data_IF_089553135137
#
_entry.id   IF_089553135137
#
_cell.length_a   1.000
_cell.length_b   1.000
_cell.length_c   1.000
_cell.angle_alpha   90.00
_cell.angle_beta   90.00
_cell.angle_gamma   90.00
#
_symmetry.space_group_name_H-M   'P 1'
#
loop_
_entity.id
_entity.type
_entity.pdbx_description
1 polymer ?
#
# COMPACT_ATOMS: atom_id res chain seq x y z
N UNK A 1 -35.71 -10.76 37.08
CA UNK A 1 -34.72 -10.60 37.35
C UNK A 1 -33.86 -11.02 35.97
N UNK A 2 -32.53 -10.21 35.23
CA UNK A 2 -31.89 -10.06 34.31
C UNK A 2 -31.17 -11.38 34.86
N UNK A 3 -31.67 -12.01 33.72
CA UNK A 3 -30.33 -13.78 33.57
C UNK A 3 -29.41 -13.43 33.13
N UNK A 4 -28.08 -13.45 33.77
CA UNK A 4 -26.74 -13.20 33.25
C UNK A 4 -25.89 -15.05 32.36
N UNK A 5 -25.32 -14.49 31.55
CA UNK A 5 -24.22 -15.56 31.44
C UNK A 5 -23.26 -14.82 31.18
N UNK A 6 -22.56 -15.40 32.34
CA UNK A 6 -21.45 -14.42 32.69
C UNK A 6 -21.50 -13.00 33.23
N UNK A 7 -20.93 -12.02 32.79
CA UNK A 7 -20.96 -10.37 32.51
C UNK A 7 -22.09 -10.01 31.41
N UNK A 8 -22.58 -10.89 30.68
CA UNK A 8 -23.27 -10.34 29.65
C UNK A 8 -25.12 -10.90 29.98
N UNK A 9 -25.94 -10.22 29.28
CA UNK A 9 -27.50 -10.24 29.56
C UNK A 9 -27.80 -11.77 28.93
N UNK A 10 -28.42 -12.83 28.96
CA UNK A 10 -29.06 -14.19 28.65
C UNK A 10 -29.30 -13.74 27.06
N UNK A 11 -29.97 -12.67 26.82
CA UNK A 11 -30.54 -12.42 25.51
C UNK A 11 -29.26 -12.46 24.48
N UNK A 12 -28.06 -11.42 25.24
CA UNK A 12 -27.08 -10.94 23.83
C UNK A 12 -26.36 -12.26 23.81
N UNK A 13 -25.83 -13.26 25.27
CA UNK A 13 -25.01 -14.14 25.04
C UNK A 13 -25.82 -15.23 24.04
N UNK A 14 -27.06 -15.73 23.99
CA UNK A 14 -27.79 -16.29 23.22
C UNK A 14 -27.46 -15.63 21.77
N UNK A 15 -27.48 -14.50 21.16
CA UNK A 15 -27.33 -13.55 20.02
C UNK A 15 -26.42 -14.00 19.88
N UNK A 16 -24.86 -13.93 20.51
CA UNK A 16 -23.67 -13.96 20.12
C UNK A 16 -22.83 -15.82 19.81
N UNK A 17 -23.97 -16.27 20.35
CA UNK A 17 -23.49 -17.80 20.27
C UNK A 17 -24.17 -18.25 18.79
N UNK A 18 -25.17 -17.74 18.53
CA UNK A 18 -25.93 -18.05 16.89
C UNK A 18 -25.86 -17.60 16.65
N UNK A 19 -25.61 -15.94 16.39
CA UNK A 19 -25.22 -15.45 15.05
C UNK A 19 -23.88 -15.99 13.90
N UNK A 20 -24.23 -15.61 13.15
CA UNK A 20 -23.25 -15.86 12.28
C UNK A 20 -22.67 -14.16 11.23
N UNK A 21 -21.52 -13.76 11.71
CA UNK A 21 -20.71 -13.12 11.11
C UNK A 21 -19.42 -12.83 10.32
N UNK A 22 -19.25 -11.72 9.45
CA UNK A 22 -18.26 -12.27 8.33
C UNK A 22 -16.80 -10.74 9.03
N UNK A 23 -15.86 -11.35 8.94
CA UNK A 23 -14.63 -10.47 9.34
C UNK A 23 -14.34 -10.58 8.18
N UNK A 24 -13.58 -9.38 6.94
CA UNK A 24 -13.41 -9.44 6.14
C UNK A 24 -11.48 -8.63 6.06
N UNK A 25 -10.56 -9.57 5.96
CA UNK A 25 -9.54 -8.91 6.38
C UNK A 25 -8.82 -9.53 7.49
N UNK A 26 -7.62 -10.15 7.44
CA UNK A 26 -6.83 -11.23 8.63
C UNK A 26 -5.58 -10.48 9.02
N UNK A 27 -5.57 -9.21 8.78
CA UNK A 27 -4.04 -8.53 9.11
C UNK A 27 -4.05 -8.18 10.56
N UNK A 28 -3.44 -7.25 10.50
CA UNK A 28 -3.37 -6.67 12.15
C UNK A 28 -4.69 -6.54 12.93
N UNK A 29 -5.32 -5.65 12.19
CA UNK A 29 -6.93 -5.72 13.27
C UNK A 29 -7.35 -7.12 13.34
N UNK A 30 -7.45 -7.51 11.84
CA UNK A 30 -8.53 -8.94 11.79
C UNK A 30 -8.13 -9.99 12.74
N UNK A 31 -6.65 -10.23 13.05
CA UNK A 31 -6.00 -10.87 13.96
C UNK A 31 -6.57 -10.64 15.32
N UNK A 32 -6.55 -9.47 16.00
CA UNK A 32 -6.71 -9.07 17.17
C UNK A 32 -8.48 -9.19 17.38
N UNK A 33 -9.19 -8.89 16.24
CA UNK A 33 -10.68 -9.47 15.92
C UNK A 33 -11.07 -10.71 16.37
N UNK A 34 -10.35 -11.40 15.37
CA UNK A 34 -10.97 -12.59 15.74
C UNK A 34 -10.48 -13.27 17.25
N UNK A 35 -9.38 -12.91 17.88
CA UNK A 35 -9.23 -13.39 19.22
C UNK A 35 -10.50 -12.92 19.85
N UNK A 36 -11.00 -11.13 20.11
CA UNK A 36 -11.80 -11.13 20.82
C UNK A 36 -13.68 -11.54 20.62
N UNK A 37 -13.74 -11.81 19.40
CA UNK A 37 -14.71 -12.27 19.05
C UNK A 37 -14.96 -13.61 19.46
N UNK A 38 -14.21 -14.76 19.48
CA UNK A 38 -13.79 -16.15 19.78
C UNK A 38 -13.82 -16.20 21.30
N UNK A 39 -13.24 -15.12 21.84
CA UNK A 39 -13.35 -15.15 23.59
C UNK A 39 -14.41 -14.48 24.22
N UNK A 40 -15.24 -13.71 23.29
CA UNK A 40 -16.76 -12.76 23.77
C UNK A 40 -17.59 -14.06 23.88
N UNK A 41 -17.36 -14.84 22.93
CA UNK A 41 -18.52 -16.16 22.67
C UNK A 41 -18.82 -16.24 21.16
N UNK A 42 -18.37 -15.60 20.51
CA UNK A 42 -18.73 -15.84 19.11
C UNK A 42 -18.45 -16.77 18.07
N UNK A 43 -19.63 -17.94 18.04
CA UNK A 43 -19.55 -19.26 17.37
C UNK A 43 -18.97 -19.36 15.98
N UNK A 44 -19.91 -18.59 15.24
CA UNK A 44 -19.89 -19.16 13.48
C UNK A 44 -19.28 -17.35 13.24
N UNK A 45 -17.86 -17.71 12.50
CA UNK A 45 -17.39 -16.43 12.22
C UNK A 45 -17.00 -17.03 10.80
N UNK A 46 -17.09 -16.25 9.59
CA UNK A 46 -16.43 -16.13 8.30
C UNK A 46 -15.37 -15.38 8.22
N UNK A 47 -14.05 -15.63 7.81
CA UNK A 47 -13.03 -14.88 7.52
C UNK A 47 -12.68 -15.07 6.28
N UNK A 48 -12.26 -13.86 5.85
CA UNK A 48 -11.57 -13.96 4.45
C UNK A 48 -10.50 -12.73 4.40
N UNK A 49 -9.43 -13.16 3.51
CA UNK A 49 -8.51 -12.48 3.40
C UNK A 49 -7.71 -13.18 1.78
N UNK A 50 -7.21 -12.40 0.89
CA UNK A 50 -6.52 -12.49 -0.14
C UNK A 50 -5.27 -12.98 -0.09
N UNK A 51 -4.50 -12.61 0.84
CA UNK A 51 -3.20 -12.63 0.85
C UNK A 51 -2.51 -13.95 1.69
N UNK A 52 -1.34 -14.02 1.50
CA UNK A 52 -0.33 -14.81 2.21
C UNK A 52 0.59 -14.28 3.15
N UNK A 53 0.84 -15.10 4.28
CA UNK A 53 1.55 -14.19 5.54
C UNK A 53 3.06 -14.18 5.05
N UNK A 54 3.63 -12.97 5.20
CA UNK A 54 4.93 -12.20 4.93
C UNK A 54 5.58 -11.89 6.63
N UNK A 55 6.86 -11.83 6.65
CA UNK A 55 8.13 -11.50 8.17
C UNK A 55 7.51 -10.56 8.34
N UNK A 56 7.22 -9.30 7.39
CA UNK A 56 6.61 -7.66 7.92
C UNK A 56 5.50 -8.07 8.95
N UNK A 57 4.45 -8.80 8.84
CA UNK A 57 3.22 -9.10 9.57
C UNK A 57 3.69 -9.36 10.80
N UNK A 58 4.99 -10.02 11.59
CA UNK A 58 4.55 -10.92 12.59
C UNK A 58 4.63 -10.18 13.78
N UNK A 59 5.16 -8.47 13.18
CA UNK A 59 5.27 -7.84 14.50
C UNK A 59 4.04 -7.37 15.35
N UNK A 60 2.78 -7.92 14.09
CA UNK A 60 1.47 -7.27 14.91
C UNK A 60 0.13 -7.78 14.25
N UNK A 61 0.42 -9.39 13.72
CA UNK A 61 -0.40 -10.24 13.36
C UNK A 61 -0.18 -11.75 13.94
N UNK A 62 -0.66 -11.02 15.53
CA UNK A 62 0.36 -12.85 16.50
C UNK A 62 -0.57 -14.17 16.24
N UNK A 63 -1.49 -14.07 15.66
CA UNK A 63 -1.73 -15.43 14.77
C UNK A 63 -0.54 -16.56 14.09
N UNK A 64 0.11 -15.36 13.70
CA UNK A 64 1.32 -15.62 12.90
C UNK A 64 2.44 -15.96 13.22
N UNK A 65 3.09 -17.08 12.96
CA UNK A 65 4.30 -17.43 13.25
C UNK A 65 5.50 -17.38 12.18
N UNK A 66 6.69 -17.65 12.07
CA UNK A 66 7.60 -17.29 11.18
C UNK A 66 7.68 -19.04 10.10
N UNK A 67 7.42 -19.39 10.58
CA UNK A 67 7.07 -20.92 10.14
C UNK A 67 5.52 -20.81 9.41
N UNK A 68 4.78 -20.03 9.17
CA UNK A 68 3.65 -19.27 8.68
C UNK A 68 3.52 -18.71 7.30
N UNK A 69 5.02 -18.41 7.26
CA UNK A 69 5.37 -17.15 6.16
C UNK A 69 4.86 -18.18 4.52
N UNK A 70 4.46 -17.50 4.14
CA UNK A 70 3.78 -18.11 2.46
C UNK A 70 2.59 -18.54 2.45
N UNK A 71 2.07 -19.04 3.75
CA UNK A 71 0.49 -19.75 3.65
C UNK A 71 -0.17 -18.65 3.93
N UNK A 72 -1.60 -19.00 3.41
CA UNK A 72 -3.30 -18.12 3.59
C UNK A 72 -2.87 -17.34 5.21
N UNK A 73 -3.19 -16.21 5.35
CA UNK A 73 -3.54 -15.18 6.55
C UNK A 73 -4.96 -15.70 6.84
N UNK A 74 -5.56 -15.99 6.10
CA UNK A 74 -7.60 -16.60 6.42
C UNK A 74 -7.18 -17.97 7.08
N UNK A 75 -6.54 -18.84 6.20
CA UNK A 75 -6.68 -20.15 7.21
C UNK A 75 -5.58 -20.64 8.59
N UNK A 76 -4.30 -20.01 8.20
CA UNK A 76 -3.43 -19.66 9.39
C UNK A 76 -4.34 -19.34 10.52
N UNK A 77 -5.22 -18.20 10.49
CA UNK A 77 -5.90 -17.41 11.47
C UNK A 77 -6.84 -17.97 12.07
N UNK A 78 -7.39 -18.55 11.44
CA UNK A 78 -8.39 -19.79 11.64
C UNK A 78 -8.12 -21.12 12.53
N UNK A 79 -6.51 -21.84 12.42
CA UNK A 79 -5.81 -22.67 12.70
C UNK A 79 -5.44 -21.78 14.04
N UNK A 80 -5.10 -21.22 14.26
CA UNK A 80 -4.40 -20.73 15.14
C UNK A 80 -5.53 -20.20 16.38
N UNK A 81 -6.41 -19.70 15.62
CA UNK A 81 -7.99 -19.56 17.17
C UNK A 81 -8.55 -20.34 17.36
N UNK A 82 -8.51 -21.53 16.74
CA UNK A 82 -9.15 -23.20 16.92
C UNK A 82 -8.33 -23.91 17.95
N UNK A 83 -6.72 -23.52 18.14
CA UNK A 83 -6.22 -23.93 19.61
C UNK A 83 -6.35 -23.34 20.82
N UNK A 84 -6.78 -22.19 20.89
CA UNK A 84 -6.80 -21.51 22.45
C UNK A 84 -8.70 -21.33 22.51
N UNK A 85 -9.51 -21.58 21.33
CA UNK A 85 -10.98 -21.85 21.42
C UNK A 85 -11.12 -22.97 20.19
N UNK A 86 -11.57 -24.09 20.28
CA UNK A 86 -11.67 -25.38 19.79
C UNK A 86 -13.41 -25.37 19.71
N UNK A 87 -14.08 -24.84 20.25
CA UNK A 87 -15.51 -24.49 20.21
C UNK A 87 -15.39 -23.26 19.23
N UNK A 88 -15.17 -23.09 18.86
CA UNK A 88 -15.48 -21.77 17.61
C UNK A 88 -15.61 -22.55 16.20
N UNK A 89 -16.70 -22.07 15.52
CA UNK A 89 -16.92 -22.66 14.04
C UNK A 89 -16.36 -21.65 13.31
N UNK A 90 -15.19 -21.60 12.61
CA UNK A 90 -14.70 -20.95 11.56
C UNK A 90 -14.55 -21.28 10.12
N UNK A 91 -15.41 -20.60 9.35
CA UNK A 91 -14.90 -20.91 7.78
C UNK A 91 -13.87 -19.97 7.51
N UNK A 92 -12.93 -19.95 6.76
CA UNK A 92 -12.04 -19.36 5.94
C UNK A 92 -11.63 -19.63 4.47
N UNK A 93 -11.89 -17.93 4.11
CA UNK A 93 -11.47 -18.24 2.41
C UNK A 93 -10.27 -17.41 2.30
N UNK A 94 -9.44 -17.91 1.37
CA UNK A 94 -8.31 -17.55 0.91
C UNK A 94 -9.06 -16.68 -0.61
N UNK A 95 -9.43 -15.47 -0.28
CA UNK A 95 -9.77 -14.92 -1.62
C UNK A 95 -9.76 -13.77 -1.57
N UNK A 96 -9.96 -12.50 -2.41
CA UNK A 96 -10.71 -11.52 -2.57
C UNK A 96 -11.98 -11.41 -2.25
N UNK A 97 -12.57 -10.61 -1.43
CA UNK A 97 -14.08 -10.20 -1.39
C UNK A 97 -14.77 -9.73 -2.19
N UNK A 98 -14.02 -9.48 -3.53
CA UNK A 98 -14.50 -8.64 -4.49
C UNK A 98 -14.86 -10.07 -5.76
N UNK A 99 -14.40 -11.49 -5.77
CA UNK A 99 -14.86 -12.07 -6.50
C UNK A 99 -16.44 -12.14 -6.79
N UNK A 100 -17.14 -12.23 -7.64
CA UNK A 100 -18.03 -12.70 -8.15
C UNK A 100 -19.25 -13.85 -7.15
N UNK A 101 -18.05 -15.00 -6.76
CA UNK A 101 -18.99 -15.80 -5.80
C UNK A 101 -19.92 -14.98 -4.50
N UNK A 102 -18.70 -13.61 -3.86
CA UNK A 102 -19.54 -13.17 -2.60
C UNK A 102 -20.58 -11.98 -2.93
N UNK A 103 -21.49 -12.44 -3.68
CA UNK A 103 -22.52 -11.39 -3.82
C UNK A 103 -23.21 -11.52 -2.74
N UNK A 104 -24.71 -10.41 -3.32
CA UNK A 104 -25.36 -9.75 -2.27
C UNK A 104 -26.26 -10.95 -1.28
N UNK A 105 -26.64 -12.25 -2.04
CA UNK A 105 -26.96 -13.34 -0.99
C UNK A 105 -25.93 -14.55 -0.48
N UNK A 106 -24.64 -14.23 -0.38
CA UNK A 106 -23.21 -14.70 0.52
C UNK A 106 -23.66 -13.82 1.70
N UNK A 107 -23.77 -12.11 1.35
CA UNK A 107 -23.55 -10.80 2.11
C UNK A 107 -25.08 -10.80 3.44
N UNK A 108 -26.28 -11.42 2.75
CA UNK A 108 -27.81 -12.02 3.60
C UNK A 108 -27.40 -13.06 4.60
N UNK A 109 -26.55 -13.60 4.48
CA UNK A 109 -26.15 -14.57 5.24
C UNK A 109 -25.70 -14.27 6.83
N UNK A 110 -25.02 -12.88 7.20
CA UNK A 110 -24.63 -12.68 8.20
C UNK A 110 -25.36 -11.28 9.00
N UNK A 111 -25.53 -11.82 9.91
CA UNK A 111 -25.77 -10.73 11.19
C UNK A 111 -25.63 -8.94 10.96
N UNK A 112 -24.30 -9.31 10.88
CA UNK A 112 -22.77 -8.06 10.71
C UNK A 112 -21.75 -8.60 10.45
N UNK A 113 -21.36 -7.34 9.60
CA UNK A 113 -20.13 -7.47 9.08
C UNK A 113 -18.95 -6.75 9.53
N UNK A 114 -17.53 -6.94 9.65
CA UNK A 114 -16.48 -5.98 10.11
C UNK A 114 -15.83 -5.84 9.74
N UNK A 115 -15.00 -4.65 8.99
CA UNK A 115 -13.94 -4.58 8.16
C UNK A 115 -12.68 -4.37 9.00
N UNK A 116 -11.66 -5.10 8.78
CA UNK A 116 -10.36 -5.13 8.57
C UNK A 116 -9.45 -5.10 8.03
N UNK A 117 -9.72 -4.34 6.72
CA UNK A 117 -9.04 -4.00 5.31
C UNK A 117 -8.13 -3.08 5.23
N UNK A 118 -7.58 -2.53 4.63
CA UNK A 118 -6.23 -2.03 4.38
C UNK A 118 -6.51 -1.18 3.07
N UNK A 119 -7.23 -1.60 1.98
CA UNK A 119 -7.01 -0.80 0.75
C UNK A 119 -8.97 0.07 0.65
N UNK A 120 -9.35 0.90 -0.03
CA UNK A 120 -9.84 1.74 -0.59
C UNK A 120 -11.54 1.25 -1.29
N UNK A 121 -10.31 0.28 -2.63
CA UNK A 121 -11.91 -0.08 -3.49
C UNK A 121 -12.33 -1.18 -2.82
N UNK A 122 -11.69 -2.55 -2.44
CA UNK A 122 -12.31 -3.20 -1.24
C UNK A 122 -13.34 -3.12 0.14
N UNK A 123 -12.56 -1.72 0.58
CA UNK A 123 -13.74 -1.17 1.56
C UNK A 123 -15.28 -0.23 0.90
N UNK A 124 -15.00 -0.19 -0.05
CA UNK A 124 -16.10 0.34 -1.16
C UNK A 124 -17.06 -0.64 -1.20
N UNK A 125 -16.28 -1.62 -1.88
CA UNK A 125 -16.73 -3.05 -2.45
C UNK A 125 -17.94 -3.27 -1.16
N UNK A 126 -17.73 -3.78 -0.16
CA UNK A 126 -18.20 -4.22 1.15
C UNK A 126 -19.25 -3.24 1.71
N UNK A 127 -18.76 -2.16 1.56
CA UNK A 127 -19.77 -0.87 1.64
C UNK A 127 -21.37 -1.18 1.18
N UNK A 128 -20.84 -1.34 -0.60
CA UNK A 128 -22.04 -0.93 -0.73
C UNK A 128 -22.61 -2.76 -1.08
N UNK A 129 -22.30 -3.78 -0.75
CA UNK A 129 -22.79 -5.29 -0.60
C UNK A 129 -23.75 -5.16 0.72
N UNK A 130 -22.95 -4.04 1.97
CA UNK A 130 -23.59 -4.26 3.55
C UNK A 130 -24.98 -3.12 2.92
N UNK A 131 -24.62 -2.50 2.35
CA UNK A 131 -26.14 -1.36 1.57
C UNK A 131 -27.44 -2.27 1.09
N UNK A 132 -26.66 -3.27 -0.07
CA UNK A 132 -27.50 -3.79 -0.70
C UNK A 132 -27.97 -4.82 -0.21
N UNK A 133 -27.82 -5.82 0.59
CA UNK A 133 -27.85 -7.18 1.90
C UNK A 133 -28.51 -5.76 2.88
N UNK A 134 -28.53 -5.19 3.17
CA UNK A 134 -29.52 -4.20 4.52
C UNK A 134 -28.48 -5.08 5.57
N UNK A 135 -27.54 -5.22 6.05
CA UNK A 135 -26.73 -6.19 6.73
C UNK A 135 -25.75 -4.45 7.46
N UNK A 136 -25.62 -4.36 9.07
CA UNK A 136 -25.08 -3.56 9.56
C UNK A 136 -23.67 -4.00 9.32
N UNK A 137 -22.72 -2.83 9.30
CA UNK A 137 -21.42 -2.95 8.73
C UNK A 137 -20.22 -2.09 10.02
N UNK A 138 -19.50 -2.64 10.50
CA UNK A 138 -18.66 -1.82 11.31
C UNK A 138 -17.38 -1.67 10.44
N UNK A 139 -16.49 -0.34 9.82
CA UNK A 139 -15.63 -0.22 9.42
C UNK A 139 -14.63 0.08 10.38
N UNK A 140 -13.57 -0.03 10.44
CA UNK A 140 -12.24 0.46 11.29
C UNK A 140 -11.22 1.07 10.30
N UNK A 141 -9.90 1.37 10.66
CA UNK A 141 -8.71 1.65 10.25
C UNK A 141 -7.80 1.94 11.56
N UNK A 142 -6.94 1.91 10.89
CA UNK A 142 -5.49 2.07 11.83
C UNK A 142 -4.26 3.03 11.28
N UNK A 143 -3.51 4.04 11.69
CA UNK A 143 -2.35 4.57 10.89
C UNK A 143 -1.19 5.18 11.90
N UNK A 144 -0.64 4.45 12.09
CA UNK A 144 0.55 4.46 13.60
C UNK A 144 0.13 4.57 14.68
N UNK A 145 -0.41 5.45 15.22
CA UNK A 145 -0.77 5.44 17.01
C UNK A 145 -2.50 6.20 16.81
N UNK A 146 -3.02 6.37 15.86
CA UNK A 146 -4.14 6.47 15.26
C UNK A 146 -5.00 5.31 14.98
N UNK A 147 -6.19 5.90 15.14
CA UNK A 147 -7.16 4.89 14.75
C UNK A 147 -9.05 5.36 14.50
N UNK A 148 -10.12 4.53 14.15
CA UNK A 148 -10.92 4.91 14.18
C UNK A 148 -11.94 3.90 13.96
N UNK A 149 -13.65 3.93 14.73
CA UNK A 149 -14.47 2.42 14.47
C UNK A 149 -15.71 3.20 14.03
N UNK A 150 -16.19 2.90 12.95
CA UNK A 150 -17.58 3.57 12.93
C UNK A 150 -19.05 2.52 12.72
N UNK A 151 -20.25 2.71 12.93
CA UNK A 151 -21.10 1.42 12.31
C UNK A 151 -21.83 2.24 10.74
N UNK A 152 -22.08 1.52 10.10
CA UNK A 152 -22.67 1.97 9.00
C UNK A 152 -24.00 1.01 8.80
N UNK A 153 -25.39 1.56 9.10
CA UNK A 153 -26.58 0.91 8.64
C UNK A 153 -27.64 1.60 7.84
N UNK A 154 -27.57 0.83 6.44
CA UNK A 154 -28.81 1.74 5.41
C UNK A 154 -29.55 2.43 5.97
N UNK A 155 -30.50 3.61 5.68
CA UNK A 155 -31.72 4.58 5.93
C UNK A 155 -31.49 5.26 7.57
N UNK A 156 -30.11 4.75 8.29
CA UNK A 156 -29.90 5.41 9.84
C UNK A 156 -28.48 6.13 10.05
N UNK A 157 -27.70 5.57 9.38
CA UNK A 157 -26.47 5.93 9.62
C UNK A 157 -25.79 6.60 8.14
N UNK A 158 -24.70 7.62 7.33
CA UNK A 158 -23.96 8.17 7.01
C UNK A 158 -23.15 6.57 6.18
N UNK A 159 -22.95 5.81 5.26
CA UNK A 159 -22.22 5.39 4.60
C UNK A 159 -20.50 5.60 4.64
N UNK A 160 -19.88 4.73 3.68
CA UNK A 160 -18.45 4.78 3.87
C UNK A 160 -17.88 5.66 2.92
N UNK A 161 -19.01 5.88 2.04
CA UNK A 161 -18.45 7.08 0.46
C UNK A 161 -19.26 7.91 0.85
N UNK A 162 -20.39 8.08 1.94
CA UNK A 162 -20.51 9.79 1.78
C UNK A 162 -19.87 10.88 1.87
N UNK A 163 -18.90 10.96 2.41
CA UNK A 163 -17.43 11.99 2.60
C UNK A 163 -16.62 11.63 1.78
N UNK A 164 -16.19 12.33 0.54
CA UNK A 164 -14.99 11.94 0.34
C UNK A 164 -13.99 11.76 1.22
N UNK A 165 -12.91 10.50 0.80
CA UNK A 165 -11.70 10.74 1.65
C UNK A 165 -10.61 11.16 0.58
N UNK A 166 -9.67 11.64 1.27
CA UNK A 166 -8.79 12.68 0.33
C UNK A 166 -7.92 11.39 -0.96
N UNK A 167 -8.29 11.77 -2.61
CA UNK A 167 -7.48 11.16 -2.77
C UNK A 167 -5.94 10.59 -2.68
N UNK A 168 -5.59 9.20 -3.02
CA UNK A 168 -3.70 9.05 -3.19
C UNK A 168 -3.01 9.94 -4.23
N UNK A 169 -2.43 10.53 -3.57
CA UNK A 169 -1.33 12.02 -4.40
C UNK A 169 -1.07 11.01 -5.60
N UNK A 170 -1.54 11.39 -6.96
CA UNK A 170 -1.23 11.39 -8.44
C UNK A 170 -0.16 12.54 -8.40
N UNK A 171 1.07 12.11 -9.54
CA UNK A 171 1.73 13.31 -9.59
C UNK A 171 1.34 13.10 -11.72
N UNK A 172 1.61 14.42 -12.15
CA UNK A 172 1.43 14.12 -14.07
C UNK A 172 2.73 13.60 -14.58
N UNK A 173 2.42 12.59 -15.63
CA UNK A 173 3.66 12.24 -16.32
C UNK A 173 4.55 12.84 -16.92
N UNK A 174 4.59 13.98 -17.36
CA UNK A 174 5.53 15.20 -17.59
C UNK A 174 6.48 15.53 -16.18
N UNK A 175 5.77 15.50 -15.36
CA UNK A 175 6.83 16.07 -13.94
C UNK A 175 7.29 13.86 -13.24
N UNK A 176 6.98 13.14 -13.89
CA UNK A 176 7.68 12.24 -13.60
C UNK A 176 8.69 11.74 -14.42
N UNK A 177 8.11 12.10 -15.61
CA UNK A 177 9.51 11.20 -17.00
C UNK A 177 10.36 12.49 -17.28
N UNK A 178 10.22 13.89 -16.90
CA UNK A 178 10.59 14.85 -17.59
C UNK A 178 11.61 15.73 -16.78
N UNK A 179 10.66 15.89 -15.47
CA UNK A 179 11.35 16.98 -14.44
C UNK A 179 11.22 17.03 -12.88
N UNK A 180 11.92 15.50 -12.45
CA UNK A 180 10.68 15.09 -10.62
C UNK A 180 11.89 16.17 -10.31
N UNK A 181 11.12 16.68 -9.27
CA UNK A 181 11.61 17.66 -7.94
C UNK A 181 11.62 16.87 -6.85
N UNK A 182 10.93 16.26 -6.73
CA UNK A 182 11.10 15.41 -4.96
C UNK A 182 11.38 14.10 -5.30
N UNK A 183 11.81 13.40 -4.54
CA UNK A 183 12.13 12.26 -4.39
C UNK A 183 11.24 11.24 -4.44
N UNK A 184 9.74 11.38 -4.09
CA UNK A 184 8.52 10.69 -4.00
C UNK A 184 8.38 10.45 -5.92
N UNK A 185 8.98 11.56 -6.79
CA UNK A 185 8.62 11.54 -8.01
C UNK A 185 9.82 10.11 -8.71
N UNK A 186 10.45 9.95 -8.45
CA UNK A 186 11.68 9.36 -8.81
C UNK A 186 11.40 7.72 -8.09
N UNK A 187 10.51 7.84 -6.98
CA UNK A 187 9.88 6.96 -6.77
C UNK A 187 8.78 5.97 -7.62
N UNK A 188 7.81 6.86 -7.96
CA UNK A 188 7.06 6.83 -9.22
C UNK A 188 7.07 6.18 -9.71
N UNK A 189 8.40 7.00 -11.04
CA UNK A 189 9.34 6.24 -11.65
C UNK A 189 9.79 4.94 -11.57
N UNK A 190 10.32 4.56 -10.72
CA UNK A 190 10.87 3.31 -10.35
C UNK A 190 9.95 2.46 -10.58
N UNK A 191 8.90 2.47 -10.06
CA UNK A 191 7.32 1.87 -9.91
C UNK A 191 6.95 1.41 -11.26
N UNK A 192 6.99 2.99 -12.06
CA UNK A 192 6.55 2.15 -13.57
C UNK A 192 7.40 1.85 -14.41
N UNK A 193 8.75 1.68 -13.80
CA UNK A 193 10.08 1.21 -14.62
C UNK A 193 9.59 -0.38 -14.27
N UNK A 194 9.58 -0.60 -13.47
CA UNK A 194 8.92 -2.42 -12.71
C UNK A 194 8.25 -2.54 -13.54
N UNK A 195 6.63 -2.13 -13.85
CA UNK A 195 5.60 -2.30 -14.55
C UNK A 195 5.83 -2.44 -16.12
N UNK A 196 6.46 -1.18 -16.58
CA UNK A 196 7.34 -1.90 -17.70
C UNK A 196 8.59 -2.48 -18.24
N UNK A 197 9.05 -2.91 -17.64
CA UNK A 197 10.18 -4.13 -17.50
C UNK A 197 9.41 -5.18 -16.94
N UNK A 198 8.64 -6.19 -16.40
CA UNK A 198 8.40 -7.11 -15.61
C UNK A 198 7.09 -7.13 -15.38
N UNK A 199 5.95 -6.32 -15.51
CA UNK A 199 4.91 -6.62 -15.02
C UNK A 199 3.97 -6.00 -16.28
N UNK A 200 2.60 -5.74 -16.25
CA UNK A 200 1.33 -5.53 -16.99
C UNK A 200 2.36 -3.42 -17.65
N UNK A 201 1.63 -4.25 -18.67
CA UNK A 201 2.36 -2.75 -19.57
C UNK A 201 0.94 -1.47 -19.48
N UNK A 202 1.48 -0.67 -19.01
CA UNK A 202 0.11 0.53 -19.00
C UNK A 202 0.86 2.30 -19.22
N UNK A 203 0.06 2.10 -20.72
CA UNK A 203 0.64 3.61 -21.43
C UNK A 203 0.67 5.09 -20.11
N UNK A 204 0.14 4.62 -19.39
CA UNK A 204 -0.12 5.68 -18.32
C UNK A 204 1.41 5.83 -17.31
N UNK A 205 2.27 4.50 -17.45
CA UNK A 205 3.13 4.51 -16.24
C UNK A 205 4.42 4.65 -17.66
N UNK A 206 4.29 5.03 -18.56
CA UNK A 206 5.76 5.14 -19.67
C UNK A 206 6.62 5.70 -18.81
N UNK A 207 7.94 5.40 -19.20
CA UNK A 207 9.47 5.92 -18.38
C UNK A 207 10.13 6.32 -19.14
N UNK A 208 10.17 6.64 -20.41
CA UNK A 208 10.75 7.33 -21.23
C UNK A 208 10.67 8.85 -21.28
N UNK A 209 11.05 9.31 -21.93
CA UNK A 209 11.02 10.94 -21.96
C UNK A 209 10.27 11.55 -22.69
N UNK A 210 9.18 12.63 -22.14
CA UNK A 210 7.86 12.78 -22.62
C UNK A 210 7.98 13.91 -23.87
N UNK A 211 7.97 13.73 -25.30
CA UNK A 211 8.11 14.76 -25.96
C UNK A 211 6.80 15.39 -26.17
N UNK A 212 6.02 15.23 -25.57
CA UNK A 212 4.73 16.20 -25.57
C UNK A 212 4.48 17.36 -24.76
N UNK A 213 5.20 16.58 -23.86
CA UNK A 213 5.60 18.14 -23.00
C UNK A 213 5.12 19.33 -22.98
N UNK A 214 4.51 20.46 -22.78
CA UNK A 214 3.83 21.34 -23.61
C UNK A 214 5.20 22.24 -22.76
N UNK A 215 5.63 22.57 -21.91
CA UNK A 215 6.94 23.02 -21.37
C UNK A 215 8.29 22.73 -22.28
N UNK A 216 8.01 21.52 -22.70
CA UNK A 216 9.42 21.45 -23.72
C UNK A 216 9.40 21.99 -24.79
N UNK A 217 8.18 22.43 -25.84
CA UNK A 217 7.94 22.45 -26.92
C UNK A 217 8.20 24.56 -27.63
N UNK A 218 8.42 24.56 -28.69
CA UNK A 218 9.11 25.77 -29.30
C UNK A 218 7.72 26.58 -29.32
N UNK A 219 6.63 26.12 -30.01
CA UNK A 219 5.41 26.78 -30.15
C UNK A 219 4.31 25.49 -29.52
N UNK A 220 3.20 26.27 -29.89
CA UNK A 220 1.34 25.44 -29.58
C UNK A 220 1.25 24.82 -30.75
N UNK A 221 1.89 25.19 -31.61
CA UNK A 221 1.14 24.43 -33.07
C UNK A 221 1.95 23.54 -33.60
N UNK A 222 3.54 23.32 -32.75
CA UNK A 222 4.49 22.10 -33.18
C UNK A 222 4.25 21.25 -31.66
N UNK A 223 3.25 21.83 -30.72
CA UNK A 223 2.86 20.74 -29.73
C UNK A 223 1.78 20.07 -30.55
N UNK A 224 0.75 20.45 -31.20
CA UNK A 224 -0.29 19.87 -31.83
C UNK A 224 -0.45 18.84 -32.92
N UNK A 225 0.95 19.44 -33.80
CA UNK A 225 1.80 18.99 -34.85
C UNK A 225 2.58 17.42 -34.77
N UNK A 226 3.09 17.64 -33.57
CA UNK A 226 3.58 16.39 -32.66
C UNK A 226 2.81 15.37 -32.03
N UNK A 227 1.98 15.71 -31.58
CA UNK A 227 0.72 14.78 -31.24
C UNK A 227 -0.15 13.97 -32.15
N UNK A 228 0.21 15.28 -33.52
CA UNK A 228 -0.35 14.39 -34.58
C UNK A 228 0.26 13.73 -35.30
N UNK A 229 1.48 13.56 -35.21
CA UNK A 229 2.76 13.03 -35.66
C UNK A 229 3.13 11.72 -35.19
N UNK A 230 2.26 11.78 -34.18
CA UNK A 230 2.32 10.29 -33.13
C UNK A 230 2.17 8.99 -34.23
N UNK A 231 1.25 9.34 -35.34
CA UNK A 231 0.32 8.46 -36.69
C UNK A 231 1.19 8.67 -37.83
N UNK A 232 1.81 9.63 -38.65
CA UNK A 232 1.97 10.01 -39.94
C UNK A 232 3.50 10.04 -39.67
N UNK A 233 4.68 10.25 -39.49
CA UNK A 233 5.84 10.33 -39.68
C UNK A 233 6.78 8.32 -39.59
N UNK A 234 6.79 8.72 -41.15
CA UNK A 234 7.84 7.02 -40.83
C UNK A 234 8.66 6.97 -40.21
N UNK A 235 9.15 5.30 -40.05
CA UNK A 235 10.22 4.96 -40.05
C UNK A 235 11.27 5.04 -38.58
N UNK A 236 10.70 5.33 -37.83
CA UNK A 236 12.06 5.03 -36.46
C UNK A 236 10.21 4.66 -35.59
N UNK A 237 10.08 3.47 -35.22
CA UNK A 237 9.29 2.90 -34.51
C UNK A 237 9.53 2.79 -33.15
N UNK A 238 9.47 4.20 -32.32
CA UNK A 238 9.85 3.99 -30.72
C UNK A 238 9.47 2.80 -30.20
N UNK A 239 10.72 1.81 -30.01
CA UNK A 239 10.56 0.57 -29.61
C UNK A 239 9.64 0.95 -28.21
N UNK A 240 8.90 0.01 -27.78
CA UNK A 240 8.51 -0.12 -26.18
C UNK A 240 9.32 -0.43 -25.29
N UNK A 241 9.87 0.41 -24.18
CA UNK A 241 10.52 0.08 -23.29
C UNK A 241 10.68 -1.26 -22.44
N UNK A 242 9.77 -2.34 -22.74
CA UNK A 242 9.33 -3.86 -22.34
C UNK A 242 9.98 -4.38 -24.07
N UNK A 243 9.61 -3.91 -24.71
CA UNK A 243 10.46 -4.63 -26.46
C UNK A 243 11.16 -4.45 -26.48
N UNK A 244 12.24 -3.10 -25.89
CA UNK A 244 13.95 -2.78 -26.41
C UNK A 244 13.98 -4.24 -25.17
N UNK A 245 14.16 -4.33 -23.53
CA UNK A 245 14.31 -4.67 -22.40
C UNK A 245 14.34 -5.94 -23.21
N UNK A 246 13.36 -6.71 -23.69
CA UNK A 246 13.31 -7.87 -24.36
C UNK A 246 14.27 -8.50 -25.00
N UNK A 247 14.42 -7.59 -26.69
CA UNK A 247 15.71 -7.64 -27.41
C UNK A 247 16.96 -7.58 -26.70
N UNK A 248 17.21 -6.88 -25.54
CA UNK A 248 18.28 -7.04 -24.68
C UNK A 248 18.82 -7.99 -24.62
N UNK A 249 17.97 -8.63 -24.39
CA UNK A 249 17.56 -9.97 -23.16
C UNK A 249 17.68 -9.68 -21.53
N UNK A 250 17.12 -8.45 -21.24
CA UNK A 250 17.17 -7.62 -19.71
C UNK A 250 18.67 -7.66 -19.28
N UNK A 251 19.84 -7.60 -20.51
CA UNK A 251 21.07 -6.73 -19.94
C UNK A 251 21.45 -5.99 -19.11
N UNK A 252 21.21 -6.07 -18.07
CA UNK A 252 21.86 -5.20 -16.53
C UNK A 252 22.31 -3.68 -17.28
N UNK A 253 23.68 -4.27 -17.91
CA UNK A 253 24.63 -2.84 -18.14
C UNK A 253 23.62 -2.10 -19.31
N UNK A 254 22.93 -2.80 -20.36
CA UNK A 254 22.30 -1.93 -21.31
C UNK A 254 21.00 -1.64 -21.09
N UNK A 255 20.78 -1.60 -19.92
CA UNK A 255 19.31 -1.27 -19.23
C UNK A 255 19.79 0.25 -18.41
N UNK A 256 21.18 -0.04 -17.79
CA UNK A 256 21.46 1.10 -17.11
C UNK A 256 22.09 2.40 -17.95
N UNK A 257 22.70 2.07 -19.04
CA UNK A 257 22.95 3.32 -20.09
C UNK A 257 22.10 3.84 -20.91
N UNK A 258 20.97 3.04 -21.11
CA UNK A 258 19.76 3.36 -21.78
C UNK A 258 18.92 4.58 -21.00
N UNK A 259 18.72 4.11 -19.76
CA UNK A 259 17.71 4.91 -18.81
C UNK A 259 18.12 5.72 -17.95
N UNK A 260 19.89 5.85 -17.85
CA UNK A 260 20.76 7.45 -16.86
C UNK A 260 21.93 7.68 -17.49
N UNK A 261 21.54 7.24 -19.01
CA UNK A 261 22.80 7.84 -20.00
C UNK A 261 22.18 8.17 -21.17
N UNK A 262 21.33 7.90 -21.93
CA UNK A 262 21.00 7.87 -23.17
C UNK A 262 19.70 8.82 -23.17
N UNK A 263 18.81 8.13 -22.17
CA UNK A 263 17.41 9.25 -21.89
C UNK A 263 17.60 10.37 -21.53
N UNK A 264 18.75 10.30 -20.42
CA UNK A 264 19.00 12.22 -19.90
C UNK A 264 20.15 12.61 -21.10
N UNK A 265 20.35 12.12 -21.73
CA UNK A 265 21.06 12.96 -23.01
C UNK A 265 19.77 13.37 -24.02
N UNK A 266 19.00 12.60 -24.10
CA UNK A 266 18.07 13.23 -24.63
C UNK A 266 17.19 13.89 -24.47
N UNK A 267 16.94 13.66 -22.93
CA UNK A 267 16.07 14.70 -22.39
C UNK A 267 16.84 15.97 -22.22
N UNK A 268 18.34 16.05 -21.98
CA UNK A 268 19.28 17.42 -22.30
C UNK A 268 19.13 18.19 -23.77
N UNK A 269 18.64 17.85 -24.88
CA UNK A 269 18.18 18.27 -25.98
C UNK A 269 16.84 19.28 -25.31
N UNK A 270 16.15 18.96 -24.77
CA UNK A 270 15.10 19.71 -24.53
C UNK A 270 15.40 21.07 -23.68
N UNK A 271 15.91 21.69 -24.31
CA UNK A 271 16.60 22.67 -23.71
C UNK A 271 16.32 24.22 -22.43
N UNK A 272 14.82 24.39 -23.03
CA UNK A 272 13.57 24.99 -22.11
C UNK A 272 13.67 24.46 -20.61
N UNK A 273 13.48 23.07 -20.53
CA UNK A 273 13.30 22.67 -19.11
C UNK A 273 13.89 22.97 -18.33
N UNK A 274 15.35 23.14 -18.83
CA UNK A 274 16.62 23.62 -17.92
C UNK A 274 16.71 24.89 -17.68
N UNK A 275 16.05 26.33 -18.19
CA UNK A 275 16.28 27.30 -17.99
C UNK A 275 15.96 28.17 -16.88
N UNK A 276 15.21 27.06 -15.91
CA UNK A 276 15.09 27.97 -14.28
C UNK A 276 15.87 26.53 -13.74
N UNK A 277 16.20 25.26 -13.90
CA UNK A 277 16.12 24.48 -13.18
C UNK A 277 17.40 23.76 -13.37
N UNK A 278 18.07 23.45 -12.27
CA UNK A 278 19.42 22.71 -13.03
C UNK A 278 18.97 21.54 -13.78
N UNK A 279 20.03 21.28 -14.86
CA UNK A 279 19.84 20.05 -15.75
C UNK A 279 20.49 19.15 -15.08
N UNK A 280 19.84 17.56 -15.65
CA UNK A 280 20.75 16.36 -15.32
C UNK A 280 21.68 16.17 -15.29
N UNK A 281 22.51 15.40 -14.94
CA UNK A 281 24.13 14.41 -14.97
C UNK A 281 23.31 13.22 -15.81
N UNK A 282 24.07 12.79 -16.92
CA UNK A 282 24.04 11.55 -17.61
C UNK A 282 25.23 10.61 -16.51
N UNK A 283 24.52 9.56 -16.13
CA UNK A 283 25.44 8.63 -15.44
C UNK A 283 25.87 7.36 -16.89
N UNK A 284 26.98 7.12 -16.93
CA UNK A 284 27.80 6.47 -17.34
C UNK A 284 28.17 5.26 -16.81
N UNK A 285 28.12 3.77 -17.06
CA UNK A 285 28.49 2.38 -16.32
C UNK A 285 29.83 2.52 -16.07
N UNK A 286 30.88 2.44 -17.38
CA UNK A 286 31.92 1.88 -17.04
C UNK A 286 32.89 3.03 -16.07
N UNK A 287 32.23 4.66 -16.38
CA UNK A 287 32.67 5.60 -15.81
C UNK A 287 32.92 5.41 -14.44
N UNK A 288 31.68 4.80 -13.91
CA UNK A 288 31.30 4.68 -12.46
C UNK A 288 32.13 3.74 -11.78
N UNK A 289 32.52 2.06 -12.80
CA UNK A 289 32.57 1.37 -12.27
C UNK A 289 34.21 1.01 -12.45
N UNK A 290 34.92 2.11 -12.88
CA UNK A 290 36.42 2.74 -13.26
C UNK A 290 36.91 3.69 -11.98
N UNK A 291 35.37 4.39 -11.35
CA UNK A 291 36.27 5.46 -10.47
C UNK A 291 36.17 4.32 -8.73
N UNK A 292 37.24 4.59 -8.57
CA UNK A 292 38.11 4.20 -7.34
C UNK A 292 37.32 4.59 -6.25
N UNK A 293 36.59 3.84 -5.65
CA UNK A 293 36.02 3.93 -4.21
C UNK A 293 36.66 4.33 -3.25
N UNK A 294 36.80 4.89 -1.81
CA UNK A 294 37.08 5.21 -0.98
C UNK A 294 37.40 3.67 -0.13
N UNK A 295 38.34 3.32 0.03
CA UNK A 295 38.32 2.51 1.29
C UNK A 295 38.04 2.87 2.53
N UNK A 296 37.22 2.21 3.26
CA UNK A 296 37.24 2.67 4.63
C UNK A 296 36.10 3.84 5.37
N UNK A 297 34.81 3.53 5.49
CA UNK A 297 33.80 4.58 6.14
C UNK A 297 33.81 3.75 7.64
N UNK A 298 33.80 4.59 8.80
CA UNK A 298 33.61 4.29 9.81
C UNK A 298 32.28 2.90 9.81
N UNK A 299 32.39 2.63 11.19
CA UNK A 299 31.62 1.06 11.82
C UNK A 299 29.90 1.98 11.13
N UNK A 300 29.37 2.05 10.47
CA UNK A 300 28.22 3.00 10.02
C UNK A 300 26.95 2.42 11.33
N UNK A 301 26.69 3.30 12.21
CA UNK A 301 25.51 3.18 12.83
C UNK A 301 23.96 2.90 12.15
N UNK A 302 23.54 2.01 12.61
CA UNK A 302 21.74 1.93 12.77
C UNK A 302 21.74 0.54 11.66
N UNK A 303 20.26 0.29 11.28
CA UNK A 303 20.40 -1.09 10.81
C UNK A 303 21.10 -0.40 8.65
N UNK A 304 21.13 -2.15 8.51
CA UNK A 304 21.91 -2.18 7.19
C UNK A 304 21.13 -1.23 6.20
N UNK A 305 19.70 -1.59 5.94
CA UNK A 305 18.93 -0.80 5.08
C UNK A 305 18.59 0.76 5.68
N UNK A 306 19.17 1.30 6.55
CA UNK A 306 19.31 2.83 6.90
C UNK A 306 20.63 3.16 6.49
N UNK A 307 21.48 2.55 5.61
CA UNK A 307 23.04 2.96 4.92
C UNK A 307 22.49 3.75 3.90
N UNK A 308 23.05 4.49 3.55
CA UNK A 308 23.21 5.15 2.08
C UNK A 308 24.12 4.31 1.06
N UNK A 309 23.95 3.91 0.63
CA UNK A 309 25.22 3.64 -0.86
C UNK A 309 25.57 4.45 -1.36
N UNK A 310 26.71 4.27 -1.67
CA UNK A 310 27.43 5.27 -2.82
C UNK A 310 26.77 4.80 -4.33
N UNK A 311 26.76 5.72 -5.62
CA UNK A 311 26.15 5.90 -6.36
C UNK A 311 27.00 4.44 -7.51
N UNK A 312 28.02 3.70 -6.69
CA UNK A 312 28.43 2.52 -7.75
C UNK A 312 27.56 1.40 -6.63
N UNK A 313 27.70 1.54 -5.72
CA UNK A 313 26.85 0.07 -4.59
C UNK A 313 25.22 -0.05 -5.64
N UNK A 314 24.44 1.57 -5.45
CA UNK A 314 23.03 1.35 -5.95
C UNK A 314 23.39 0.86 -7.71
N UNK A 315 23.93 0.92 -8.40
CA UNK A 315 24.67 0.06 -10.17
C UNK A 315 24.53 -1.14 -9.74
N UNK A 316 25.43 -2.03 -8.38
CA UNK A 316 25.57 -2.94 -8.53
C UNK A 316 24.18 -3.84 -7.68
N UNK A 317 23.58 -3.00 -6.95
CA UNK A 317 22.16 -3.12 -6.54
C UNK A 317 21.16 -3.28 -7.82
N UNK A 318 21.64 -2.74 -8.78
CA UNK A 318 20.50 -2.22 -10.12
C UNK A 318 20.56 -3.74 -10.96
N UNK A 319 22.43 -3.95 -11.22
CA UNK A 319 22.88 -4.98 -12.09
C UNK A 319 21.90 -6.09 -10.86
N UNK A 320 22.35 -7.04 -9.94
CA UNK A 320 22.28 -7.89 -8.85
C UNK A 320 20.58 -8.25 -9.49
N UNK A 321 19.73 -6.91 -9.18
CA UNK A 321 18.08 -6.96 -9.05
C UNK A 321 17.31 -7.57 -10.40
N UNK A 322 18.08 -6.88 -11.59
CA UNK A 322 17.70 -7.08 -13.19
C UNK A 322 17.94 -8.83 -13.12
N UNK A 323 18.69 -9.26 -12.97
CA UNK A 323 19.45 -10.32 -12.83
C UNK A 323 18.53 -11.07 -12.49
N UNK A 324 17.92 -11.25 -10.92
CA UNK A 324 17.11 -11.87 -10.29
C UNK A 324 15.49 -12.09 -10.89
N UNK A 325 15.15 -10.76 -11.29
CA UNK A 325 13.77 -10.79 -11.70
C UNK A 325 13.61 -10.98 -12.71
N UNK A 326 14.78 -11.22 -13.99
CA UNK A 326 14.51 -12.06 -15.02
C UNK A 326 14.41 -13.43 -14.51
N UNK A 327 15.26 -13.98 -14.25
CA UNK A 327 15.25 -15.22 -13.76
C UNK A 327 13.86 -15.31 -13.26
N UNK A 328 13.22 -15.11 -12.32
CA UNK A 328 11.90 -15.05 -11.78
C UNK A 328 11.09 -15.03 -12.80
N UNK A 329 10.83 -13.96 -13.59
CA UNK A 329 10.16 -13.98 -15.22
C UNK A 329 10.40 -15.25 -15.84
N UNK A 330 11.64 -15.80 -16.06
CA UNK A 330 11.94 -17.67 -16.78
C UNK A 330 11.29 -18.08 -16.11
N UNK A 331 11.32 -18.44 -14.79
CA UNK A 331 10.81 -19.72 -14.52
C UNK A 331 9.34 -19.28 -14.72
N UNK A 332 8.66 -18.70 -14.53
CA UNK A 332 7.14 -18.12 -14.50
C UNK A 332 6.81 -18.76 -16.35
N UNK A 333 7.82 -18.37 -17.01
CA UNK A 333 7.26 -19.29 -18.83
C UNK A 333 6.75 -17.85 -19.40
N UNK A 334 6.64 -17.68 -20.98
CA UNK A 334 6.78 -16.77 -21.61
C UNK A 334 5.62 -16.22 -21.41
N UNK A 335 5.19 -14.50 -21.22
CA UNK A 335 4.79 -13.74 -20.92
C UNK A 335 4.09 -13.58 -19.78
N UNK A 336 4.22 -14.14 -18.97
CA UNK A 336 4.14 -13.89 -17.74
C UNK A 336 4.12 -12.78 -17.05
N UNK A 337 3.98 -12.18 -16.29
CA UNK A 337 4.13 -10.67 -15.28
C UNK A 337 4.15 -10.60 -14.43
N UNK A 338 5.07 -10.25 -13.29
CA UNK A 338 5.54 -10.00 -12.07
C UNK A 338 4.78 -9.17 -11.99
N UNK A 339 4.29 -9.23 -10.56
CA UNK A 339 3.39 -8.50 -9.61
C UNK A 339 4.42 -7.67 -8.42
N UNK A 340 4.50 -6.54 -8.55
CA UNK A 340 5.09 -5.28 -7.62
C UNK A 340 4.16 -5.67 -6.22
N UNK A 341 4.94 -6.98 -5.56
CA UNK A 341 4.55 -7.02 -4.27
C UNK A 341 5.62 -6.01 -3.07
N UNK A 342 4.88 -5.07 -1.92
CA UNK A 342 5.23 -4.54 -1.60
C UNK A 342 6.80 -5.18 -0.32
N UNK A 343 6.60 -6.26 -0.02
CA UNK A 343 7.89 -7.09 1.11
C UNK A 343 8.81 -7.76 0.30
N UNK A 344 8.52 -9.06 -0.83
CA UNK A 344 8.76 -9.55 -1.64
C UNK A 344 10.00 -9.17 -2.66
N UNK A 345 9.52 -7.68 -3.03
CA UNK A 345 10.26 -7.15 -3.91
C UNK A 345 11.15 -6.31 -3.41
N UNK A 346 11.09 -5.98 -1.95
CA UNK A 346 12.49 -4.85 -1.53
C UNK A 346 13.30 -4.90 -1.56
N UNK A 347 13.85 -6.36 -1.37
CA UNK A 347 15.33 -6.74 -1.92
C UNK A 347 15.71 -6.73 -2.96
N UNK A 348 14.69 -6.86 -4.23
CA UNK A 348 15.01 -6.73 -5.64
C UNK A 348 14.76 -5.37 -6.52
N UNK A 349 14.06 -4.61 -5.82
CA UNK A 349 13.31 -3.53 -6.44
C UNK A 349 13.63 -1.72 -5.89
N UNK A 350 14.35 -2.30 -4.48
CA UNK A 350 15.71 -0.86 -4.18
C UNK A 350 16.32 -0.17 -5.42
N UNK A 351 15.61 -0.72 -6.61
CA UNK A 351 16.62 -0.94 -8.14
C UNK A 351 17.17 0.64 -8.48
N UNK A 352 15.93 1.51 -8.23
CA UNK A 352 16.14 2.69 -8.90
C UNK A 352 16.57 4.12 -8.12
N UNK A 353 16.31 3.81 -6.98
CA UNK A 353 15.95 5.02 -6.13
C UNK A 353 16.73 6.09 -5.72
N UNK A 354 18.15 5.64 -5.73
CA UNK A 354 19.13 6.36 -5.53
C UNK A 354 20.16 6.91 -6.50
N UNK A 355 20.31 6.98 -7.62
CA UNK A 355 20.88 7.07 -8.71
C UNK A 355 20.73 8.22 -9.24
N UNK A 356 19.81 9.33 -8.86
CA UNK A 356 19.31 10.70 -9.16
C UNK A 356 19.31 11.08 -7.90
N UNK A 357 19.18 10.61 -6.41
CA UNK A 357 19.50 11.82 -5.43
C UNK A 357 19.33 10.48 -3.62
N UNK A 358 20.73 10.47 -2.91
CA UNK A 358 21.04 10.15 -2.38
C UNK A 358 19.88 9.84 -0.79
N UNK A 359 18.77 9.35 -0.23
CA UNK A 359 18.26 9.74 0.63
C UNK A 359 17.93 8.39 1.65
N UNK A 360 17.39 8.70 2.33
CA UNK A 360 16.92 7.39 3.97
C UNK A 360 15.45 7.11 3.51
N UNK A 361 14.92 5.92 3.68
CA UNK A 361 13.57 5.63 3.95
C UNK A 361 12.85 5.96 2.86
N UNK A 362 13.69 4.98 1.46
CA UNK A 362 12.73 4.77 0.46
C UNK A 362 11.70 3.82 0.38
N UNK A 363 11.92 2.75 0.62
CA UNK A 363 10.69 1.53 1.11
C UNK A 363 9.16 2.16 1.59
N UNK A 364 9.29 3.06 2.76
CA UNK A 364 7.88 3.71 3.14
C UNK A 364 7.04 4.56 2.13
N UNK A 365 7.99 5.11 1.41
CA UNK A 365 7.09 5.68 0.14
C UNK A 365 6.99 5.12 -0.88
N UNK A 366 7.80 4.17 -1.62
CA UNK A 366 7.63 3.44 -2.63
C UNK A 366 6.11 2.22 -2.18
N UNK A 367 5.96 2.17 -1.00
CA UNK A 367 4.66 1.20 -0.19
C UNK A 367 3.49 1.58 -0.07
N UNK A 368 3.62 3.29 -0.07
CA UNK A 368 2.98 3.79 0.83
C UNK A 368 2.60 3.29 2.44
N UNK A 369 3.99 2.75 2.69
CA UNK A 369 3.84 1.80 3.84
C UNK A 369 3.20 2.83 5.32
N UNK A 370 1.87 2.55 5.62
CA UNK A 370 1.46 3.07 7.09
C UNK A 370 2.18 2.34 8.10
N UNK A 371 2.75 2.98 8.77
CA UNK A 371 3.02 2.63 10.20
C UNK A 371 2.17 1.99 10.68
N UNK A 372 2.34 0.80 11.48
CA UNK A 372 1.57 -0.08 12.11
C UNK A 372 1.86 -0.40 13.50
N UNK A 373 1.08 -0.60 14.37
CA UNK A 373 1.49 -0.83 15.95
C UNK A 373 0.79 -1.67 16.87
N UNK A 374 1.02 -2.84 17.01
CA UNK A 374 0.00 -3.82 17.69
C UNK A 374 -0.68 -3.36 18.47
N UNK A 375 -0.36 -2.34 19.15
CA UNK A 375 -1.39 -2.08 20.39
C UNK A 375 -2.65 -0.84 19.74
N UNK A 376 -2.40 0.01 18.83
CA UNK A 376 -3.48 0.46 17.93
C UNK A 376 -4.29 -0.24 17.62
N UNK A 377 -3.94 -1.62 16.99
CA UNK A 377 -4.93 -2.71 16.39
C UNK A 377 -5.61 -3.26 17.33
N UNK A 378 -4.97 -3.48 18.34
CA UNK A 378 -5.89 -5.01 19.47
C UNK A 378 -6.88 -3.82 19.90
N UNK A 379 -6.44 -2.01 20.89
CA UNK A 379 -6.90 -0.96 21.03
C UNK A 379 -9.09 -1.04 19.86
N UNK A 380 -8.11 -0.87 18.47
CA UNK A 380 -9.52 -0.41 17.65
C UNK A 380 -10.03 -1.67 17.76
N UNK A 381 -9.74 -3.02 17.38
CA UNK A 381 -10.88 -4.23 17.63
C UNK A 381 -11.41 -4.45 18.68
N UNK A 382 -10.90 -4.23 19.77
CA UNK A 382 -11.67 -3.73 20.88
C UNK A 382 -13.11 -3.37 21.03
N UNK A 383 -12.62 -2.00 20.40
CA UNK A 383 -13.51 -1.47 20.02
C UNK A 383 -15.02 -1.39 19.21
N UNK A 384 -14.43 -2.34 17.93
CA UNK A 384 -15.50 -2.80 17.12
C UNK A 384 -16.21 -4.15 17.49
N UNK A 385 -15.64 -5.09 18.86
CA UNK A 385 -16.27 -5.68 19.35
C UNK A 385 -17.92 -4.74 20.01
N UNK A 386 -16.83 -4.27 20.91
CA UNK A 386 -18.40 -3.35 21.99
C UNK A 386 -19.00 -2.75 20.86
N UNK A 387 -19.00 -2.09 19.72
CA UNK A 387 -20.02 -1.83 18.74
C UNK A 387 -21.02 -2.56 18.43
N UNK A 388 -20.22 -4.23 18.23
CA UNK A 388 -20.98 -5.08 17.26
C UNK A 388 -21.81 -5.91 18.79
N UNK A 389 -21.34 -5.36 20.09
CA UNK A 389 -22.65 -6.03 20.90
C UNK A 389 -23.62 -5.04 21.13
N UNK A 390 -23.50 -3.65 20.76
CA UNK A 390 -24.33 -2.63 20.78
C UNK A 390 -25.26 -3.34 19.89
N UNK A 391 -25.21 -3.39 18.38
CA UNK A 391 -25.81 -3.89 17.52
C UNK A 391 -26.43 -4.57 17.84
N UNK A 392 -26.05 -6.01 18.36
CA UNK A 392 -26.92 -7.33 18.39
C UNK A 392 -27.40 -7.10 19.98
N UNK A 393 -27.44 -6.38 20.28
CA UNK A 393 -28.45 -5.69 21.70
C UNK A 393 -29.63 -4.97 21.30
N UNK A 394 -29.47 -4.50 19.84
CA UNK A 394 -30.33 -3.70 19.52
C UNK A 394 -30.28 -2.43 19.67
N UNK A 395 -29.73 -2.01 20.36
CA UNK A 395 -29.29 -0.61 20.30
C UNK A 395 -28.34 0.32 19.64
N UNK A 396 -29.09 0.17 18.44
CA UNK A 396 -28.30 0.55 17.20
C UNK A 396 -28.28 2.39 17.06
N UNK A 397 -28.94 3.09 18.02
CA UNK A 397 -29.03 4.62 18.45
C UNK A 397 -27.46 4.97 19.56
N UNK A 398 -27.35 4.21 20.06
CA UNK A 398 -26.30 4.36 20.77
C UNK A 398 -24.72 4.27 20.40
N UNK A 399 -24.42 3.76 18.72
CA UNK A 399 -23.87 3.73 18.52
C UNK A 399 -22.88 4.11 17.89
N UNK A 400 -21.70 4.42 18.15
CA UNK A 400 -20.85 6.08 17.49
C UNK A 400 -19.47 5.73 16.70
N UNK A 401 -19.16 6.93 16.38
CA UNK A 401 -18.20 6.93 15.80
C UNK A 401 -16.75 7.63 16.83
N UNK A 402 -15.95 6.65 17.09
CA UNK A 402 -15.21 6.11 17.66
C UNK A 402 -13.61 6.86 17.42
N UNK A 403 -12.81 7.81 17.84
CA UNK A 403 -11.51 7.89 16.83
C UNK A 403 -10.48 7.86 18.44
N UNK A 404 -9.19 7.57 17.88
CA UNK A 404 -8.43 7.10 19.16
C UNK A 404 -7.12 8.40 18.46
N UNK A 405 -7.14 9.14 18.85
CA UNK A 405 -6.48 10.48 18.62
C UNK A 405 -4.86 10.07 19.22
N UNK A 406 -4.24 10.76 18.85
CA UNK A 406 -2.68 10.76 18.86
C UNK A 406 -2.82 11.85 20.27
N UNK A 407 -2.84 11.42 21.55
CA UNK A 407 -2.70 12.90 22.86
C UNK A 407 -0.88 13.20 22.57
N UNK A 408 -0.75 14.38 22.07
CA UNK A 408 0.11 15.52 21.79
C UNK A 408 0.35 15.72 23.23
N UNK A 409 2.10 15.54 24.01
CA UNK A 409 2.25 15.48 25.29
C UNK A 409 2.15 16.92 25.62
N UNK A 410 1.13 17.57 26.94
CA UNK A 410 0.91 18.63 27.09
C UNK A 410 2.26 19.94 26.91
N UNK A 411 3.44 18.90 27.21
CA UNK A 411 4.59 19.98 27.00
C UNK A 411 5.20 20.63 26.15
N UNK A 412 3.91 20.22 24.66
CA UNK A 412 4.77 21.26 23.69
C UNK A 412 3.39 22.27 23.35
N UNK A 413 2.51 22.16 24.01
CA UNK A 413 0.82 23.30 24.12
C UNK A 413 1.66 24.49 24.47
N UNK A 414 2.61 24.04 25.87
CA UNK A 414 2.99 25.51 26.52
C UNK A 414 4.15 26.08 25.92
N UNK A 415 5.22 25.60 25.00
CA UNK A 415 5.54 26.14 24.45
C UNK A 415 5.38 27.02 22.91
N UNK A 416 4.35 26.19 22.42
CA UNK A 416 3.36 27.13 21.74
C UNK A 416 2.70 28.22 21.64
N UNK A 417 2.27 28.41 22.84
CA UNK A 417 1.14 28.77 23.56
C UNK A 417 2.02 30.30 24.52
N UNK A 418 3.54 30.25 24.28
CA UNK A 418 4.27 31.65 25.42
C UNK A 418 4.77 32.31 23.45
N UNK A 419 4.35 31.67 22.41
CA UNK A 419 4.65 32.63 21.06
C UNK A 419 3.40 33.65 20.85
N UNK A 420 2.38 33.47 21.61
CA UNK A 420 1.02 34.19 20.98
C UNK A 420 0.07 34.52 22.30
N UNK A 421 0.98 35.58 22.77
CA UNK A 421 0.22 36.20 23.94
C UNK A 421 1.17 37.59 24.09
N UNK A 422 1.64 38.62 23.23
CA UNK A 422 1.48 40.12 23.52
C UNK A 422 0.79 40.90 22.17
N UNK A 423 -0.75 41.43 22.86
CA UNK A 423 -1.67 42.31 22.58
C UNK A 423 -0.65 43.57 22.42
N UNK A 424 -0.89 44.29 21.06
CA UNK A 424 -0.20 45.69 21.19
C UNK A 424 -0.76 46.74 22.37
N UNK A 425 -0.17 47.92 22.61
CA UNK A 425 -0.95 48.91 23.24
C UNK A 425 0.09 49.68 23.90
N UNK A 426 1.11 50.52 23.91
CA UNK A 426 0.94 52.12 23.48
C UNK A 426 2.36 52.46 22.86
#
# INVERSE_FOLDING_TARGET
MVQLVGSLRKELADSISTCKILVVGAGGIGCELLKNLVLTGFKNIEVIDLDTIDVSNLNRQFLFQKKHVGKSKAQVAKESALQFCPSANITAYHDSIMNPDYNVEFFRKFMLVMNALDNRAARNHVNRMCLAADIPLIESGTAGYLGQVTVIKKGMTECYECQPKPAQKTFPGCTIRNTPSEPIHCIVWAKYLFNQLFGEEDADQEVSPDTADPEAAWNPEETAARATASDKDGDIKRVSTKEWARSTGYDPVKLFNKLFKDDIMYLLTMDKLWKKRKAPTPLDWHQLENSECPKEGTPASGLKDQQVLDVWGYCQLFQHSVETLRSQLQEKGEGAELVWDKVKTRRSCELVFHLIFPYKNVGSMAGNIIPAIATTNAVIAGLIVLEGLKILSGELESCRTVNLPEQVPQSQEEAAGSLRARPAQC
#
